data_IF_710187504819
#
_entry.id   IF_710187504819
#
_cell.length_a   1.000
_cell.length_b   1.000
_cell.length_c   1.000
_cell.angle_alpha   90.00
_cell.angle_beta   90.00
_cell.angle_gamma   90.00
#
_symmetry.space_group_name_H-M   'P 1'
#
loop_
_entity.id
_entity.type
_entity.pdbx_description
1 polymer ?
#
# COMPACT_ATOMS: atom_id res chain seq x y z
N UNK A 1 24.57 -25.13 -13.53
CA UNK A 1 24.53 -24.18 -12.32
C UNK A 1 23.88 -23.91 -11.63
N UNK A 2 23.93 -23.84 -10.09
CA UNK A 2 22.80 -23.48 -9.65
C UNK A 2 21.98 -22.13 -9.62
N UNK A 3 20.61 -22.33 -9.45
CA UNK A 3 20.16 -21.08 -9.93
C UNK A 3 20.58 -19.89 -8.61
N UNK A 4 20.86 -19.11 -8.74
CA UNK A 4 21.09 -17.74 -7.15
C UNK A 4 19.68 -17.22 -7.15
N UNK A 5 18.77 -18.33 -6.06
CA UNK A 5 18.11 -17.04 -5.26
C UNK A 5 18.17 -15.90 -5.02
N UNK A 6 17.45 -14.99 -5.65
CA UNK A 6 17.48 -13.16 -5.47
C UNK A 6 16.64 -13.47 -4.74
N UNK A 7 17.12 -12.67 -3.26
CA UNK A 7 16.00 -12.65 -2.20
C UNK A 7 15.87 -10.81 -2.31
N UNK A 8 14.83 -10.73 -1.45
CA UNK A 8 14.75 -9.24 -0.96
C UNK A 8 15.68 -8.05 -0.93
N UNK A 9 16.23 -8.75 0.48
CA UNK A 9 17.39 -8.14 1.36
C UNK A 9 18.80 -7.69 -0.02
N UNK A 10 18.91 -8.87 -0.50
CA UNK A 10 20.16 -8.92 -1.36
C UNK A 10 19.84 -7.27 -2.53
N UNK A 11 18.42 -7.43 -3.10
CA UNK A 11 17.99 -6.89 -3.89
C UNK A 11 18.14 -5.04 -3.11
N UNK A 12 17.45 -4.59 -1.68
CA UNK A 12 17.34 -3.81 -1.45
C UNK A 12 19.44 -3.04 -0.76
N UNK A 13 19.87 -4.25 -0.62
CA UNK A 13 21.88 -3.82 -0.63
C UNK A 13 22.06 -3.42 -1.65
N UNK A 14 22.14 -3.81 -2.70
CA UNK A 14 22.11 -3.49 -4.10
C UNK A 14 22.09 -2.22 -4.44
N UNK A 15 20.79 -1.62 -4.46
CA UNK A 15 19.98 -0.31 -4.75
C UNK A 15 20.51 0.15 -3.95
N UNK A 16 21.08 0.20 -2.69
CA UNK A 16 21.57 1.22 -1.83
C UNK A 16 23.08 1.14 -2.28
N UNK A 17 23.85 0.29 -2.30
CA UNK A 17 25.07 0.37 -2.48
C UNK A 17 25.88 0.90 -3.49
N UNK A 18 24.67 0.54 -4.69
CA UNK A 18 25.10 1.16 -6.46
C UNK A 18 24.37 2.30 -6.72
N UNK A 19 23.81 2.68 -5.47
CA UNK A 19 23.08 4.20 -5.72
C UNK A 19 21.87 4.13 -7.16
N UNK A 20 20.71 3.11 -7.09
CA UNK A 20 19.30 3.50 -7.43
C UNK A 20 17.98 3.88 -6.27
N UNK A 21 18.09 3.42 -5.07
CA UNK A 21 17.17 3.86 -4.56
C UNK A 21 17.47 3.90 -2.60
N UNK A 22 17.70 5.11 -1.52
CA UNK A 22 17.66 5.38 -0.64
C UNK A 22 16.81 5.10 -0.02
N UNK A 23 16.55 5.15 1.68
CA UNK A 23 15.72 5.53 2.73
C UNK A 23 15.48 7.02 2.76
N UNK A 24 13.88 7.61 2.36
CA UNK A 24 13.72 9.32 2.38
C UNK A 24 14.08 9.66 3.85
N UNK A 25 14.64 10.94 4.04
CA UNK A 25 15.45 11.38 5.07
C UNK A 25 16.41 10.37 5.97
N UNK A 26 17.39 9.63 5.02
CA UNK A 26 18.09 8.50 6.15
C UNK A 26 19.14 9.13 6.87
N UNK A 27 19.30 10.14 7.17
CA UNK A 27 19.98 10.68 8.07
C UNK A 27 19.68 11.45 9.52
N UNK A 28 17.95 11.13 8.79
CA UNK A 28 16.70 11.34 10.30
C UNK A 28 16.55 10.73 10.67
N UNK A 29 16.61 9.38 10.66
CA UNK A 29 16.15 7.98 10.84
C UNK A 29 15.15 7.63 9.89
N UNK A 30 15.34 8.34 9.10
CA UNK A 30 13.94 7.79 7.58
C UNK A 30 12.90 8.36 7.72
N UNK A 31 11.97 8.39 6.76
CA UNK A 31 10.37 8.72 7.11
C UNK A 31 9.94 7.61 6.18
N UNK A 32 9.01 6.71 6.92
CA UNK A 32 8.71 5.52 6.59
C UNK A 32 7.51 5.41 5.05
N UNK A 33 7.61 4.60 3.84
CA UNK A 33 7.08 4.95 2.70
C UNK A 33 7.58 5.92 2.12
N UNK A 34 8.64 6.37 2.12
CA UNK A 34 9.52 7.51 1.44
C UNK A 34 10.71 7.33 1.01
N UNK A 35 11.05 6.88 -0.25
CA UNK A 35 12.71 6.51 -0.64
C UNK A 35 13.16 7.90 -1.83
N UNK A 36 14.06 8.09 -1.72
CA UNK A 36 14.87 8.86 -3.02
C UNK A 36 15.62 8.11 -4.08
N UNK A 37 15.69 8.63 -4.83
CA UNK A 37 15.92 8.05 -6.55
C UNK A 37 17.54 8.66 -6.51
N UNK A 38 18.46 7.60 -6.16
CA UNK A 38 19.80 7.91 -6.42
C UNK A 38 20.30 8.03 -8.38
N UNK A 39 21.19 8.78 -8.83
CA UNK A 39 21.70 8.71 -9.86
C UNK A 39 21.45 7.41 -10.78
N UNK A 40 21.58 6.27 -10.57
CA UNK A 40 21.26 5.28 -11.67
C UNK A 40 19.83 4.78 -11.24
N UNK A 41 19.02 5.06 -10.07
CA UNK A 41 17.82 4.98 -10.25
C UNK A 41 16.87 6.01 -10.98
N UNK A 42 17.35 7.09 -10.95
CA UNK A 42 16.68 8.22 -11.70
C UNK A 42 16.60 7.85 -13.22
N UNK A 43 17.64 7.35 -13.37
CA UNK A 43 17.82 7.51 -14.97
C UNK A 43 16.93 5.99 -15.36
N UNK A 44 16.90 4.95 -14.05
CA UNK A 44 16.07 3.81 -14.88
C UNK A 44 14.78 4.48 -14.65
N UNK A 45 14.21 5.32 -13.54
CA UNK A 45 12.96 5.42 -13.94
C UNK A 45 12.76 6.11 -14.91
N UNK A 46 13.15 6.85 -15.57
CA UNK A 46 13.10 8.12 -16.63
C UNK A 46 12.81 7.13 -17.58
N UNK A 47 13.81 6.29 -18.25
CA UNK A 47 14.03 5.62 -19.43
C UNK A 47 12.62 4.49 -19.10
N UNK A 48 12.09 4.10 -17.97
CA UNK A 48 10.69 3.47 -17.77
C UNK A 48 9.46 4.47 -17.99
N UNK A 49 9.58 5.66 -18.01
CA UNK A 49 8.75 6.48 -17.72
C UNK A 49 8.01 6.84 -19.42
N UNK A 50 9.79 6.83 -20.64
CA UNK A 50 9.84 6.98 -21.33
C UNK A 50 8.91 5.96 -22.08
N UNK A 51 9.63 5.02 -22.22
CA UNK A 51 9.33 3.53 -23.04
C UNK A 51 7.83 3.41 -22.57
N UNK A 52 6.97 3.81 -21.51
CA UNK A 52 5.60 3.95 -20.79
C UNK A 52 5.06 4.63 -22.05
N UNK A 53 5.24 6.27 -22.15
CA UNK A 53 4.75 7.46 -22.66
C UNK A 53 4.96 7.15 -24.16
N UNK A 54 5.92 6.45 -24.83
CA UNK A 54 5.91 6.38 -26.07
C UNK A 54 4.94 4.86 -26.48
N UNK A 55 4.73 4.42 -26.01
CA UNK A 55 4.52 3.14 -25.86
C UNK A 55 2.74 3.35 -25.99
N UNK A 56 2.30 3.80 -25.11
CA UNK A 56 0.51 3.90 -24.53
C UNK A 56 0.15 5.80 -24.99
N UNK A 57 1.15 6.26 -24.96
CA UNK A 57 0.67 7.62 -25.75
C UNK A 57 0.90 8.38 -27.13
N UNK A 58 2.24 8.36 -27.65
CA UNK A 58 2.49 8.50 -28.41
C UNK A 58 1.97 7.62 -30.07
N UNK A 59 2.59 6.23 -29.51
CA UNK A 59 2.17 5.45 -30.74
C UNK A 59 0.24 5.15 -30.64
N UNK A 60 -0.57 5.63 -29.29
CA UNK A 60 -1.77 5.53 -29.83
C UNK A 60 -2.30 7.36 -30.58
N UNK A 61 -3.46 6.84 -31.68
CA UNK A 61 -3.89 8.49 -32.83
C UNK A 61 -5.01 8.94 -31.19
N UNK A 62 -5.46 7.97 -30.43
CA UNK A 62 -6.51 8.18 -29.28
C UNK A 62 -6.02 9.15 -28.05
N UNK A 63 -4.52 8.73 -28.07
CA UNK A 63 -4.45 9.41 -26.48
C UNK A 63 -3.72 10.39 -26.56
N UNK A 64 -3.83 11.33 -25.71
CA UNK A 64 -3.10 13.06 -25.40
C UNK A 64 -2.30 13.02 -24.28
N UNK A 65 -0.89 14.01 -23.97
CA UNK A 65 -0.59 14.04 -22.81
C UNK A 65 -1.29 14.73 -22.04
N UNK A 66 -1.27 14.87 -20.93
CA UNK A 66 -1.75 16.29 -19.87
C UNK A 66 -0.88 15.68 -18.81
N UNK A 67 -0.23 17.10 -18.20
CA UNK A 67 0.25 17.37 -16.59
C UNK A 67 -0.68 17.73 -15.42
N UNK A 68 -1.00 17.52 -14.74
CA UNK A 68 -2.61 18.40 -13.89
C UNK A 68 -1.71 18.12 -12.13
N UNK A 69 -2.01 19.48 -12.01
CA UNK A 69 -1.66 19.71 -9.90
C UNK A 69 -1.93 18.54 -9.67
N UNK A 70 -1.11 18.49 -8.55
CA UNK A 70 -1.02 17.74 -7.19
C UNK A 70 -2.04 17.65 -6.29
N UNK A 71 -2.25 19.06 -5.93
CA UNK A 71 -3.17 19.86 -5.28
C UNK A 71 -4.48 19.79 -6.22
N UNK A 72 -5.32 19.83 -5.20
CA UNK A 72 -6.82 20.01 -5.97
C UNK A 72 -7.93 20.38 -5.00
N UNK A 73 -8.43 21.51 -5.79
CA UNK A 73 -9.96 21.68 -4.84
C UNK A 73 -10.68 20.45 -4.21
N UNK A 74 -11.11 20.36 -3.39
CA UNK A 74 -12.01 19.11 -2.45
C UNK A 74 -13.14 18.74 -3.22
N UNK A 75 -14.13 19.87 -3.85
CA UNK A 75 -15.21 19.54 -4.38
C UNK A 75 -14.39 18.15 -5.82
N UNK A 76 -13.64 18.44 -6.05
CA UNK A 76 -13.10 17.27 -6.98
C UNK A 76 -13.07 15.88 -6.51
N UNK A 77 -12.94 15.69 -5.43
CA UNK A 77 -12.74 14.81 -4.56
C UNK A 77 -14.39 14.00 -4.01
N UNK A 78 -14.73 15.08 -3.71
CA UNK A 78 -16.46 14.79 -3.71
C UNK A 78 -16.85 14.38 -4.73
N UNK A 79 -16.89 15.06 -5.95
CA UNK A 79 -17.65 14.55 -6.80
C UNK A 79 -16.90 13.27 -7.75
N UNK A 80 -15.93 12.96 -7.60
CA UNK A 80 -14.96 11.61 -7.60
C UNK A 80 -15.68 10.53 -6.79
N UNK A 81 -16.04 10.78 -5.40
CA UNK A 81 -16.27 9.74 -4.35
C UNK A 81 -15.66 9.24 -3.43
N UNK A 82 -14.36 9.92 -3.77
CA UNK A 82 -12.86 9.33 -3.50
C UNK A 82 -12.90 9.66 -1.60
N UNK A 83 -13.86 10.94 -1.15
CA UNK A 83 -13.88 11.22 0.27
C UNK A 83 -15.10 10.24 0.91
N UNK A 84 -15.74 9.77 -0.02
CA UNK A 84 -16.35 8.23 0.98
C UNK A 84 -16.20 7.15 0.74
N UNK A 85 -15.08 6.62 -0.30
CA UNK A 85 -14.78 5.35 -1.09
C UNK A 85 -13.42 4.89 -0.74
N UNK A 86 -12.34 6.26 -0.61
CA UNK A 86 -10.83 5.70 -0.64
C UNK A 86 -10.65 5.53 0.54
N UNK A 87 -11.15 4.41 1.26
CA UNK A 87 -10.83 4.13 2.70
C UNK A 87 -10.19 2.85 3.30
N UNK A 88 -9.27 2.43 3.89
CA UNK A 88 -9.17 1.29 4.35
C UNK A 88 -10.05 0.62 5.68
N UNK A 89 -10.75 -0.78 6.02
CA UNK A 89 -10.82 -0.78 6.79
C UNK A 89 -10.09 -1.10 7.75
N UNK A 90 -9.63 -0.54 9.11
CA UNK A 90 -8.97 -0.36 10.18
C UNK A 90 -9.58 -1.16 11.71
N UNK A 91 -8.84 -1.57 12.41
CA UNK A 91 -9.07 -1.78 13.50
C UNK A 91 -7.54 -1.98 14.46
N UNK A 92 -8.30 -1.46 15.69
CA UNK A 92 -6.65 -2.16 16.52
C UNK A 92 -6.84 -3.18 17.30
N UNK A 93 -6.60 -3.77 18.27
CA UNK A 93 -6.45 -4.45 18.95
C UNK A 93 -6.08 -3.57 20.43
N UNK A 94 -7.24 -4.13 21.25
CA UNK A 94 -7.50 -3.10 22.43
C UNK A 94 -6.53 -3.89 23.61
N UNK A 95 -5.77 -4.41 23.40
CA UNK A 95 -4.82 -5.15 24.50
C UNK A 95 -3.87 -4.83 24.29
N UNK A 96 -3.20 -4.47 22.79
CA UNK A 96 -2.06 -4.22 22.66
C UNK A 96 -1.41 -2.94 21.69
N UNK A 97 -2.55 -2.29 21.54
CA UNK A 97 -3.09 -1.10 20.77
C UNK A 97 -2.26 -1.31 19.36
N UNK A 98 -2.02 -2.69 19.18
CA UNK A 98 -1.22 -2.75 17.38
C UNK A 98 -2.46 -2.22 16.40
N UNK A 99 -2.40 -1.70 15.58
CA UNK A 99 -3.24 -1.73 14.20
C UNK A 99 -3.22 -2.82 12.89
N UNK A 100 -4.00 -2.84 12.49
CA UNK A 100 -4.71 -3.58 11.15
C UNK A 100 -5.44 -3.36 10.43
N UNK A 101 -5.11 -3.44 8.98
CA UNK A 101 -6.23 -3.32 7.91
C UNK A 101 -6.76 -5.01 8.25
N UNK A 102 -8.49 -4.49 8.25
CA UNK A 102 -9.32 -6.07 8.87
C UNK A 102 -9.25 -7.06 7.49
N UNK A 103 -9.20 -6.43 6.25
CA UNK A 103 -8.64 -7.51 5.33
C UNK A 103 -7.86 -8.14 5.33
N UNK A 104 -6.25 -7.51 5.35
CA UNK A 104 -5.23 -7.97 5.38
C UNK A 104 -5.35 -8.97 6.75
N UNK A 105 -5.69 -8.90 7.64
CA UNK A 105 -5.89 -9.67 9.11
C UNK A 105 -6.37 -10.50 8.65
N UNK A 106 -7.56 -10.87 7.63
CA UNK A 106 -8.13 -12.13 7.70
C UNK A 106 -7.74 -12.85 6.16
N UNK A 107 -6.99 -12.28 5.69
CA UNK A 107 -6.27 -12.93 4.43
C UNK A 107 -4.94 -13.82 5.10
N UNK A 108 -4.27 -13.18 5.82
CA UNK A 108 -3.08 -13.92 6.67
C UNK A 108 -3.58 -14.94 7.38
N UNK A 109 -4.10 -14.82 8.19
CA UNK A 109 -5.06 -15.86 8.61
C UNK A 109 -5.65 -16.79 7.94
N UNK A 110 -6.44 -16.58 6.96
CA UNK A 110 -6.67 -17.54 6.20
C UNK A 110 -5.49 -18.16 5.03
N UNK A 111 -4.85 -17.72 4.58
CA UNK A 111 -2.85 -18.07 3.91
C UNK A 111 -2.71 -18.96 5.51
N UNK A 112 -2.36 -19.32 6.37
CA UNK A 112 -1.64 -19.98 7.61
C UNK A 112 -2.93 -21.18 8.05
N UNK A 113 -3.86 -20.84 7.71
CA UNK A 113 -4.92 -22.10 7.68
C UNK A 113 -5.00 -22.69 6.76
N UNK A 114 -4.62 -22.27 5.45
CA UNK A 114 -5.09 -23.21 3.85
C UNK A 114 -6.20 -23.07 3.51
N UNK A 115 -7.16 -21.54 4.06
CA UNK A 115 -8.51 -20.99 3.78
C UNK A 115 -8.10 -20.43 2.21
N UNK A 116 -9.66 -20.48 1.30
CA UNK A 116 -9.03 -18.90 0.42
C UNK A 116 -10.09 -18.60 0.58
N UNK A 117 -10.61 -17.15 1.46
CA UNK A 117 -11.17 -16.29 2.19
C UNK A 117 -10.87 -15.29 0.98
N UNK A 118 -11.74 -14.49 0.13
CA UNK A 118 -12.05 -13.45 -0.64
C UNK A 118 -12.75 -12.66 -0.18
N UNK A 119 -12.11 -11.59 0.68
CA UNK A 119 -12.67 -10.38 1.46
C UNK A 119 -12.63 -9.14 0.53
N UNK A 120 -12.20 -9.06 -0.56
CA UNK A 120 -12.51 -7.64 -1.40
C UNK A 120 -14.02 -7.61 -2.07
N UNK A 121 -14.22 -6.34 -1.30
CA UNK A 121 -15.45 -5.73 -1.65
C UNK A 121 -16.49 -6.08 -0.52
N UNK A 122 -16.11 -6.71 0.71
CA UNK A 122 -16.97 -6.80 2.05
C UNK A 122 -16.77 -5.45 2.56
N UNK A 123 -18.19 -5.53 3.19
CA UNK A 123 -18.31 -4.25 4.30
C UNK A 123 -17.45 -4.51 5.77
N UNK A 124 -17.51 -3.65 6.04
CA UNK A 124 -17.32 -3.58 7.47
C UNK A 124 -18.15 -4.93 8.77
N UNK A 125 -19.16 -4.61 8.40
CA UNK A 125 -20.11 -5.67 9.09
C UNK A 125 -19.61 -6.92 8.66
N UNK A 126 -19.39 -7.45 7.33
CA UNK A 126 -18.90 -8.89 6.79
C UNK A 126 -17.55 -9.14 7.56
N UNK A 127 -16.33 -8.39 7.70
CA UNK A 127 -15.05 -8.92 7.90
C UNK A 127 -15.19 -8.40 9.15
N UNK A 128 -16.10 -7.80 10.11
CA UNK A 128 -16.00 -8.33 11.41
C UNK A 128 -17.05 -9.26 11.89
N UNK A 129 -17.83 -10.03 11.18
CA UNK A 129 -18.50 -11.09 11.67
C UNK A 129 -17.32 -12.27 11.25
N UNK A 130 -16.86 -12.06 10.11
CA UNK A 130 -15.56 -12.75 9.93
C UNK A 130 -14.32 -13.11 10.90
N UNK A 131 -14.37 -12.34 11.18
CA UNK A 131 -13.18 -12.05 12.19
C UNK A 131 -13.09 -12.68 13.56
N UNK A 132 -14.65 -12.20 14.14
CA UNK A 132 -16.05 -12.96 15.41
C UNK A 132 -15.90 -14.50 15.31
N UNK A 133 -16.17 -15.09 14.02
CA UNK A 133 -16.42 -16.46 13.65
C UNK A 133 -15.46 -17.39 13.39
N UNK A 134 -14.53 -16.27 13.17
CA UNK A 134 -13.16 -17.37 13.36
C UNK A 134 -12.57 -17.03 14.22
N UNK A 135 -12.75 -16.71 15.15
CA UNK A 135 -11.84 -15.55 16.68
C UNK A 135 -10.13 -15.60 16.00
N UNK A 136 -10.81 -15.05 14.95
CA UNK A 136 -8.84 -14.27 14.30
C UNK A 136 -8.25 -13.58 15.67
N UNK A 137 -7.17 -14.21 16.40
CA UNK A 137 -6.68 -13.82 17.21
C UNK A 137 -5.48 -12.31 16.34
N UNK A 138 -4.98 -11.50 16.94
CA UNK A 138 -4.17 -10.39 17.19
C UNK A 138 -2.83 -11.20 17.28
N UNK A 139 -1.99 -11.10 15.86
CA UNK A 139 -0.50 -11.62 15.68
C UNK A 139 0.39 -11.04 16.56
N UNK A 140 0.55 -9.64 17.08
CA UNK A 140 1.18 -9.53 18.22
C UNK A 140 1.20 -10.18 19.69
N UNK A 141 0.39 -10.11 19.89
CA UNK A 141 -0.33 -10.51 21.36
C UNK A 141 -1.24 -12.11 21.62
N UNK A 142 -1.27 -12.67 20.74
CA UNK A 142 -2.53 -13.86 20.51
C UNK A 142 -4.06 -13.27 21.35
N UNK A 143 -4.65 -12.39 21.60
CA UNK A 143 -5.56 -11.95 22.16
C UNK A 143 -6.46 -11.78 20.85
N UNK A 144 -7.70 -12.07 20.85
CA UNK A 144 -8.71 -11.79 19.86
C UNK A 144 -10.00 -10.70 20.84
N UNK A 145 -9.53 -10.01 20.78
CA UNK A 145 -10.29 -8.66 21.74
C UNK A 145 -9.70 -7.21 20.45
N UNK A 146 -10.92 -6.93 19.84
CA UNK A 146 -10.41 -5.48 18.71
C UNK A 146 -11.40 -4.62 19.13
N UNK A 147 -10.93 -3.35 18.14
CA UNK A 147 -12.15 -2.48 18.34
C UNK A 147 -13.23 -2.77 17.24
N UNK A 148 -14.09 -2.47 17.22
CA UNK A 148 -15.23 -1.72 15.70
C UNK A 148 -14.14 -1.93 14.69
N UNK A 149 -14.68 -1.90 13.41
CA UNK A 149 -13.49 -1.41 12.13
C UNK A 149 -14.40 -0.39 11.81
N UNK A 150 -13.20 0.85 11.74
CA UNK A 150 -13.54 2.18 11.32
C UNK A 150 -12.62 2.44 9.86
N UNK A 151 -13.46 2.89 8.99
CA UNK A 151 -13.15 3.74 7.71
C UNK A 151 -11.52 4.38 8.11
N UNK A 152 -10.50 4.84 7.41
CA UNK A 152 -9.72 5.57 7.76
C UNK A 152 -9.12 5.96 6.34
N UNK A 153 -9.40 7.47 6.04
CA UNK A 153 -9.29 8.13 4.89
C UNK A 153 -7.94 7.86 4.34
N UNK A 154 -7.11 7.52 3.27
CA UNK A 154 -6.34 7.52 2.41
C UNK A 154 -5.58 8.33 2.23
N UNK A 155 -6.70 9.62 1.64
CA UNK A 155 -5.77 11.25 1.12
C UNK A 155 -5.29 11.97 1.97
N UNK A 156 -4.76 12.32 1.77
CA UNK A 156 -3.75 13.67 2.52
C UNK A 156 -4.28 14.88 2.28
N UNK A 157 -4.58 15.19 3.34
CA UNK A 157 -5.10 16.89 4.05
C UNK A 157 -4.51 17.84 3.92
N UNK A 158 -4.77 19.05 3.44
CA UNK A 158 -3.68 20.27 3.46
C UNK A 158 -4.82 21.37 3.50
N UNK A 159 -4.38 22.69 3.43
CA UNK A 159 -4.91 23.77 3.98
C UNK A 159 -4.71 24.96 2.19
#
# INVERSE_FOLDING_TARGET
MAEKQVTMEKLVALCKSRGFIFPGSEIYGGLANTWDYGPLGVQLKNNVKQAWWKKFVLESPYNVGLDASILMNPQTWVASGHLGNFADPLLDCRECRARYRADHLIEDWATEHGEKLHVEGLDNQQLKAIIDDKQIACPKCGQANFTDIRQFNLMFKTF
#
